data_IF_615232045971
#
_entry.id   IF_615232045971
#
_cell.length_a   1.000
_cell.length_b   1.000
_cell.length_c   1.000
_cell.angle_alpha   90.00
_cell.angle_beta   90.00
_cell.angle_gamma   90.00
#
_symmetry.space_group_name_H-M   'P 1'
#
loop_
_entity.id
_entity.type
_entity.pdbx_description
1 polymer ?
#
# COMPACT_ATOMS: atom_id res chain seq x y z
N UNK A 1 -3.80 -18.89 -49.86
CA UNK A 1 -4.50 -18.92 -49.10
C UNK A 1 -4.04 -18.21 -47.63
N UNK A 2 -3.36 -17.27 -47.29
CA UNK A 2 -3.35 -17.01 -45.92
C UNK A 2 -4.11 -17.29 -45.00
N UNK A 3 -3.02 -17.91 -43.58
CA UNK A 3 -4.04 -18.66 -42.40
C UNK A 3 -4.39 -18.00 -41.51
N UNK A 4 -5.09 -16.98 -41.70
CA UNK A 4 -5.68 -16.17 -40.70
C UNK A 4 -6.03 -16.35 -39.22
N UNK A 5 -5.99 -17.75 -38.85
CA UNK A 5 -6.17 -18.19 -37.98
C UNK A 5 -5.07 -18.02 -37.00
N UNK A 6 -3.64 -17.70 -37.50
CA UNK A 6 -2.51 -17.74 -36.82
C UNK A 6 -2.16 -16.32 -36.30
N UNK A 7 -3.06 -15.19 -37.01
CA UNK A 7 -3.12 -13.75 -37.08
C UNK A 7 -4.04 -14.00 -35.85
N UNK A 8 -4.70 -13.87 -35.80
CA UNK A 8 -5.98 -13.88 -34.31
C UNK A 8 -5.65 -14.13 -33.41
N UNK A 9 -4.55 -15.59 -33.27
CA UNK A 9 -4.17 -15.70 -31.38
C UNK A 9 -3.12 -15.24 -31.25
N UNK A 10 -2.14 -14.64 -31.92
CA UNK A 10 -1.40 -13.08 -31.51
C UNK A 10 -1.60 -11.71 -31.10
N UNK A 11 -2.83 -11.75 -31.90
CA UNK A 11 -3.79 -10.36 -31.60
C UNK A 11 -4.36 -10.80 -30.05
N UNK A 12 -4.90 -11.49 -29.66
CA UNK A 12 -5.75 -11.88 -28.20
C UNK A 12 -4.39 -11.84 -27.19
N UNK A 13 -3.49 -12.73 -27.33
CA UNK A 13 -2.28 -13.11 -26.18
C UNK A 13 -1.61 -11.51 -26.12
N UNK A 14 -1.46 -10.63 -27.23
CA UNK A 14 -0.76 -9.13 -26.91
C UNK A 14 -1.80 -8.61 -26.00
N UNK A 15 -3.42 -8.99 -26.16
CA UNK A 15 -4.41 -7.37 -25.28
C UNK A 15 -4.06 -7.87 -24.14
N UNK A 16 -4.04 -9.46 -24.14
CA UNK A 16 -3.94 -9.70 -22.26
C UNK A 16 -2.71 -9.37 -21.44
N UNK A 17 -1.55 -9.04 -22.22
CA UNK A 17 -0.39 -9.02 -21.72
C UNK A 17 -0.55 -7.18 -21.21
N UNK A 18 -1.36 -6.45 -21.61
CA UNK A 18 -1.64 -4.59 -21.16
C UNK A 18 -2.08 -4.68 -20.43
N UNK A 19 -3.27 -5.62 -20.02
CA UNK A 19 -3.61 -5.31 -18.56
C UNK A 19 -3.11 -5.99 -18.03
N UNK A 20 -2.02 -6.47 -17.31
CA UNK A 20 -1.38 -7.08 -16.42
C UNK A 20 -0.28 -5.96 -15.42
N UNK A 21 -0.17 -4.85 -15.95
CA UNK A 21 0.73 -4.17 -15.52
C UNK A 21 -0.04 -3.38 -14.63
N UNK A 22 -0.25 -3.59 -13.57
CA UNK A 22 -0.64 -3.05 -12.15
C UNK A 22 -0.11 -1.91 -12.56
N UNK A 23 -0.39 -0.78 -13.06
CA UNK A 23 -0.30 0.63 -12.52
C UNK A 23 -0.30 0.93 -10.96
N UNK A 24 1.21 0.39 -10.58
CA UNK A 24 1.63 1.67 -9.40
C UNK A 24 1.53 2.45 -9.55
N UNK A 25 0.39 2.99 -8.78
CA UNK A 25 0.17 4.73 -9.09
C UNK A 25 1.51 4.75 -8.64
N UNK A 26 2.02 5.90 -9.32
CA UNK A 26 2.98 6.76 -8.58
C UNK A 26 2.45 7.99 -7.65
N UNK A 27 2.21 7.73 -6.77
CA UNK A 27 1.63 9.09 -6.10
C UNK A 27 2.70 10.45 -6.14
N UNK A 28 2.48 10.98 -6.91
CA UNK A 28 3.15 12.51 -6.90
C UNK A 28 3.38 12.94 -5.05
N UNK A 29 4.11 12.66 -4.30
CA UNK A 29 4.12 13.59 -3.11
C UNK A 29 4.74 14.77 -3.09
N UNK A 30 4.96 15.87 -1.96
CA UNK A 30 5.65 16.83 -1.60
C UNK A 30 7.38 15.97 -1.33
N UNK A 31 7.89 17.19 -2.15
CA UNK A 31 9.27 16.89 -2.31
C UNK A 31 9.72 16.50 -0.27
N UNK A 32 9.50 16.97 0.46
CA UNK A 32 9.91 17.11 2.15
C UNK A 32 9.22 15.77 2.67
N UNK A 33 8.43 14.81 1.72
CA UNK A 33 7.30 13.89 2.28
C UNK A 33 8.19 12.64 3.63
N UNK A 34 8.18 12.53 4.46
CA UNK A 34 8.56 11.56 5.01
C UNK A 34 7.67 10.42 4.93
N UNK A 35 8.07 9.30 3.75
CA UNK A 35 6.94 8.03 4.37
C UNK A 35 7.67 6.83 5.17
N UNK A 36 6.45 6.53 6.33
CA UNK A 36 6.47 5.47 6.81
C UNK A 36 6.15 4.47 6.65
N UNK A 37 6.38 2.89 6.35
CA UNK A 37 5.37 2.29 6.10
C UNK A 37 5.06 1.46 7.29
N UNK A 38 4.00 0.78 7.46
CA UNK A 38 3.40 0.33 8.69
C UNK A 38 4.00 -0.96 9.68
N UNK A 39 4.50 -1.65 8.10
CA UNK A 39 5.51 -2.84 9.02
C UNK A 39 6.47 -2.69 9.09
N UNK A 40 6.98 -1.46 8.86
CA UNK A 40 8.72 -1.43 9.32
C UNK A 40 8.79 -0.64 10.94
N UNK A 41 7.95 -0.36 11.75
CA UNK A 41 7.69 0.60 12.82
C UNK A 41 8.05 -0.98 14.22
N UNK A 42 8.64 -0.54 15.22
CA UNK A 42 8.85 -1.27 16.47
C UNK A 42 7.48 -1.65 16.94
N UNK A 43 6.99 -3.12 16.87
CA UNK A 43 5.77 -3.96 17.08
C UNK A 43 5.61 -4.25 18.36
N UNK A 44 4.87 -3.75 19.17
CA UNK A 44 4.29 -4.65 20.17
C UNK A 44 3.78 -6.27 19.79
N UNK A 45 3.41 -7.25 21.10
CA UNK A 45 2.81 -8.26 21.07
C UNK A 45 1.25 -8.26 20.63
N UNK A 46 1.06 -8.19 19.40
CA UNK A 46 -0.53 -7.99 18.95
C UNK A 46 -0.67 -7.40 17.70
N UNK A 47 0.23 -7.49 16.84
CA UNK A 47 0.28 -6.79 15.79
C UNK A 47 0.57 -7.87 15.17
N UNK A 48 0.10 -8.34 13.83
CA UNK A 48 0.41 -8.55 12.79
C UNK A 48 0.68 -7.96 11.37
N UNK A 49 1.68 -8.40 10.54
CA UNK A 49 2.23 -8.16 9.29
C UNK A 49 1.34 -9.03 8.24
N UNK A 50 0.36 -8.23 7.66
CA UNK A 50 -0.69 -8.83 6.76
C UNK A 50 0.14 -8.74 5.21
N UNK A 51 0.14 -9.61 4.49
CA UNK A 51 0.15 -8.85 2.64
C UNK A 51 -1.19 -8.80 2.14
N UNK A 52 -1.38 -7.01 1.61
CA UNK A 52 -2.57 -6.91 1.21
C UNK A 52 -2.40 -6.28 -0.53
N UNK A 53 -3.00 -7.04 -1.39
CA UNK A 53 -3.06 -6.36 -2.24
C UNK A 53 -3.47 -5.12 -2.45
N UNK A 54 -3.12 -3.89 -2.62
CA UNK A 54 -3.31 -2.57 -2.97
C UNK A 54 -2.84 -2.02 -1.61
N UNK A 55 -2.29 -2.05 -0.73
CA UNK A 55 -1.35 -1.86 0.21
C UNK A 55 0.15 -1.09 -0.66
N UNK A 56 0.15 0.15 -0.05
CA UNK A 56 1.64 0.47 -0.17
C UNK A 56 2.77 -0.63 0.26
N UNK A 57 3.90 -0.95 -0.81
CA UNK A 57 4.80 -1.58 -0.23
C UNK A 57 4.50 -3.47 -0.89
N UNK A 58 2.69 -3.62 -0.53
CA UNK A 58 2.20 -4.81 -0.52
C UNK A 58 1.76 -5.38 1.11
N UNK A 59 2.31 -4.21 1.99
CA UNK A 59 1.43 -5.26 3.47
C UNK A 59 0.73 -3.66 3.92
N UNK A 60 0.36 -4.60 5.21
CA UNK A 60 -0.31 -3.86 6.21
C UNK A 60 0.06 -4.03 7.81
N UNK A 61 -0.11 -3.80 8.51
CA UNK A 61 -0.70 -3.97 9.88
C UNK A 61 -2.18 -4.24 10.51
N UNK A 62 -2.45 -5.11 10.83
CA UNK A 62 -3.06 -5.42 11.93
C UNK A 62 -3.21 -5.62 13.75
N UNK A 63 -3.76 -4.87 13.98
CA UNK A 63 -3.68 -4.43 15.28
C UNK A 63 -4.45 -5.54 16.53
N UNK A 64 -4.18 -6.11 17.54
CA UNK A 64 -5.10 -6.12 18.94
C UNK A 64 -5.44 -5.09 19.77
N UNK A 65 -6.32 -5.11 20.22
CA UNK A 65 -6.92 -3.87 20.94
C UNK A 65 -5.70 -3.09 21.66
N UNK A 66 -5.65 -2.69 21.83
CA UNK A 66 -4.31 -1.80 23.24
C UNK A 66 -2.92 -2.09 22.00
N UNK A 67 -2.79 -2.78 21.27
CA UNK A 67 -0.76 -3.42 20.63
C UNK A 67 -0.89 -1.85 20.15
N UNK A 68 0.04 -1.60 19.09
CA UNK A 68 1.08 -0.61 18.41
C UNK A 68 1.55 -1.05 17.92
N UNK A 69 2.13 -0.25 16.72
CA UNK A 69 3.40 -0.47 16.28
C UNK A 69 3.88 1.70 16.50
N UNK A 70 5.12 0.93 16.36
CA UNK A 70 6.02 2.76 17.08
C UNK A 70 7.06 3.46 16.03
N UNK A 71 6.95 4.22 15.67
CA UNK A 71 7.84 4.73 14.33
C UNK A 71 8.58 6.09 15.82
N UNK A 72 10.21 5.84 15.36
CA UNK A 72 10.96 6.76 15.32
C UNK A 72 11.42 7.59 14.56
N UNK A 73 11.30 9.23 14.31
CA UNK A 73 11.76 9.99 13.38
C UNK A 73 12.19 10.99 13.53
N UNK A 74 13.20 11.25 12.79
CA UNK A 74 13.63 12.77 12.63
C UNK A 74 12.88 13.75 11.75
N UNK A 75 13.05 15.07 12.34
CA UNK A 75 12.21 15.89 11.63
C UNK A 75 13.34 16.43 10.96
N UNK A 76 13.29 16.73 10.11
CA UNK A 76 14.75 17.67 9.20
C UNK A 76 14.89 19.08 9.34
N UNK A 77 13.42 19.66 9.86
CA UNK A 77 13.48 21.07 10.03
C UNK A 77 12.39 21.03 10.83
N UNK A 78 12.77 22.90 11.64
CA UNK A 78 11.41 23.01 12.53
C UNK A 78 10.58 23.76 12.13
N UNK A 79 9.29 23.30 11.99
CA UNK A 79 7.96 24.15 11.43
C UNK A 79 6.68 23.40 12.01
N UNK A 80 5.83 23.55 11.14
CA UNK A 80 4.14 22.74 10.93
C UNK A 80 4.49 21.65 10.38
N UNK A 81 4.57 20.48 10.62
CA UNK A 81 4.20 19.21 9.92
C UNK A 81 2.49 18.48 9.78
N UNK A 82 2.39 17.96 8.61
CA UNK A 82 1.07 17.47 8.42
C UNK A 82 1.45 16.14 8.32
N UNK A 83 0.64 15.30 9.37
CA UNK A 83 0.88 14.26 9.20
C UNK A 83 -0.86 13.39 8.68
N UNK A 84 -0.28 12.21 7.70
CA UNK A 84 -1.39 11.46 6.58
C UNK A 84 -1.47 10.29 7.40
N UNK A 85 -2.52 9.69 7.83
CA UNK A 85 -2.25 7.89 8.03
C UNK A 85 -3.29 7.68 6.78
N UNK A 86 -2.96 6.48 6.11
CA UNK A 86 -3.87 5.56 5.15
C UNK A 86 -3.98 4.22 5.91
N UNK A 87 -5.37 4.10 6.08
CA UNK A 87 -6.03 3.02 7.08
C UNK A 87 -7.33 2.33 6.22
N UNK A 88 -7.53 1.43 6.70
CA UNK A 88 -8.63 0.20 6.34
C UNK A 88 -9.57 0.14 7.33
N UNK A 89 -10.61 0.77 7.40
CA UNK A 89 -11.75 -0.12 8.96
C UNK A 89 -13.16 -0.48 8.09
N UNK A 90 -12.85 -1.58 7.73
CA UNK A 90 -13.95 -2.47 7.04
C UNK A 90 -14.88 -2.84 7.60
N UNK A 91 -14.97 -2.42 9.09
CA UNK A 91 -15.76 -2.39 10.48
C UNK A 91 -16.21 -1.35 10.89
N UNK A 92 -17.22 -0.40 10.99
CA UNK A 92 -17.13 1.07 11.63
C UNK A 92 -16.91 0.97 13.01
N UNK A 93 -17.80 -0.13 13.43
CA UNK A 93 -17.93 -0.58 14.80
C UNK A 93 -17.39 -1.26 15.60
N UNK A 94 -16.27 -1.55 15.00
CA UNK A 94 -15.31 -2.28 15.85
C UNK A 94 -14.00 -1.69 15.52
N UNK A 95 -13.77 -1.15 14.37
CA UNK A 95 -12.12 -0.86 14.06
C UNK A 95 -12.64 0.89 14.55
N UNK A 96 -11.40 0.70 14.86
CA UNK A 96 -10.44 1.92 15.30
C UNK A 96 -9.13 2.64 15.43
N UNK A 97 -8.99 3.88 15.19
CA UNK A 97 -7.28 4.00 14.87
C UNK A 97 -7.36 5.46 15.73
N UNK A 98 -6.33 5.19 16.62
CA UNK A 98 -5.76 6.08 17.41
C UNK A 98 -4.15 6.73 17.08
N UNK A 99 -3.46 7.55 17.09
CA UNK A 99 -2.44 8.27 17.33
C UNK A 99 -1.78 8.71 18.53
#
# INVERSE_FOLDING_TARGET
>A
MLNITRFLLLGVALLVIITSTGYGVKVELPPNTIILEAEDGKMDKGVKVLDVEGASGGKATDHERGAKTLHEIEIPEPGVWYLWIRYFCPNPNQDSYWL
#
